data_IF_691075606355
#
_entry.id   IF_691075606355
#
_cell.length_a   1.000
_cell.length_b   1.000
_cell.length_c   1.000
_cell.angle_alpha   90.00
_cell.angle_beta   90.00
_cell.angle_gamma   90.00
#
_symmetry.space_group_name_H-M   'P 1'
#
loop_
_entity.id
_entity.type
_entity.pdbx_description
1 polymer ?
#
# COMPACT_ATOMS: atom_id res chain seq x y z
N UNK A 1 -11.95 -16.84 8.40
CA UNK A 1 -11.36 -15.54 9.04
C UNK A 1 -10.10 -15.77 9.77
N UNK A 2 -8.80 -15.47 9.06
CA UNK A 2 -7.75 -15.59 9.72
C UNK A 2 -6.93 -14.48 10.88
N UNK A 3 -7.12 -14.17 12.02
CA UNK A 3 -6.56 -13.53 12.79
C UNK A 3 -4.87 -13.26 13.31
N UNK A 4 -4.42 -12.06 13.26
CA UNK A 4 -3.00 -12.13 13.60
C UNK A 4 -2.93 -11.83 15.00
N UNK A 5 -2.05 -12.12 15.74
CA UNK A 5 -1.52 -12.16 17.22
C UNK A 5 -0.23 -11.74 17.25
N UNK A 6 -0.08 -11.01 18.53
CA UNK A 6 0.91 -10.66 19.24
C UNK A 6 0.55 -11.19 21.29
N UNK A 7 2.41 -11.05 21.80
CA UNK A 7 1.72 -11.81 22.87
C UNK A 7 0.86 -11.23 23.99
N UNK A 8 0.20 -10.25 23.39
CA UNK A 8 -1.19 -9.51 24.47
C UNK A 8 -2.55 -9.51 23.44
N UNK A 9 -2.35 -10.11 22.55
CA UNK A 9 -3.16 -8.61 21.45
C UNK A 9 -3.36 -9.93 20.05
N UNK A 10 -4.89 -9.86 19.87
CA UNK A 10 -5.23 -11.03 18.56
C UNK A 10 -5.77 -9.95 17.55
N UNK A 11 -5.78 -9.81 16.59
CA UNK A 11 -6.16 -8.45 15.45
C UNK A 11 -6.09 -8.69 14.35
N UNK A 12 -6.89 -8.11 13.67
CA UNK A 12 -6.91 -7.88 12.11
C UNK A 12 -7.52 -6.55 11.69
N UNK A 13 -6.09 -5.85 11.54
CA UNK A 13 -6.38 -4.56 10.57
C UNK A 13 -5.87 -4.34 9.26
N UNK A 14 -7.20 -4.03 8.89
CA UNK A 14 -7.01 -3.55 7.46
C UNK A 14 -7.62 -1.73 7.20
N UNK A 15 -6.70 -1.28 6.49
CA UNK A 15 -6.47 0.04 6.15
C UNK A 15 -6.84 0.25 4.51
N UNK A 16 -8.02 1.66 3.92
CA UNK A 16 -7.77 1.81 2.74
C UNK A 16 -6.86 3.00 2.53
N UNK A 17 -5.13 3.09 2.17
CA UNK A 17 -4.55 3.94 2.42
C UNK A 17 -4.50 4.76 0.49
N UNK A 18 -4.67 6.39 1.01
CA UNK A 18 -4.56 6.97 -0.62
C UNK A 18 -3.33 7.27 -0.29
N UNK A 19 -2.52 7.80 -1.21
CA UNK A 19 -1.19 8.66 -1.36
C UNK A 19 -1.34 9.08 -2.68
N UNK A 20 -0.85 10.93 -2.60
CA UNK A 20 -1.27 11.48 -3.72
C UNK A 20 -0.14 11.88 -4.27
N UNK A 21 0.02 12.51 -5.59
CA UNK A 21 1.33 12.98 -5.95
C UNK A 21 1.42 14.93 -5.60
N UNK A 22 2.30 15.22 -5.18
CA UNK A 22 3.11 16.23 -4.95
C UNK A 22 2.16 17.22 -6.40
N UNK A 23 1.63 18.33 -5.75
CA UNK A 23 0.55 19.27 -6.65
C UNK A 23 -0.39 18.42 -7.48
N UNK A 24 -0.81 17.18 -7.11
CA UNK A 24 -1.82 16.19 -7.86
C UNK A 24 -1.06 16.41 -9.75
N UNK A 25 0.01 16.56 -9.67
CA UNK A 25 0.77 16.31 -10.87
C UNK A 25 0.39 14.62 -11.54
N UNK A 26 -0.19 14.59 -12.75
CA UNK A 26 -0.85 13.58 -13.54
C UNK A 26 0.17 12.56 -14.03
N UNK A 27 1.71 12.06 -13.16
CA UNK A 27 2.36 11.41 -13.90
C UNK A 27 2.50 9.93 -13.38
N UNK A 28 1.44 9.65 -12.77
CA UNK A 28 1.23 8.01 -13.14
C UNK A 28 1.05 7.19 -13.86
N UNK A 29 1.69 6.30 -14.66
CA UNK A 29 1.39 5.42 -15.64
C UNK A 29 1.69 4.07 -15.33
N UNK A 30 1.39 3.05 -15.89
CA UNK A 30 1.49 1.42 -15.37
C UNK A 30 2.78 1.22 -15.36
N UNK A 31 3.46 1.83 -15.92
CA UNK A 31 5.55 1.40 -15.48
C UNK A 31 5.62 2.10 -14.18
N UNK A 32 5.11 3.04 -13.80
CA UNK A 32 5.22 4.19 -12.54
C UNK A 32 4.79 3.31 -11.55
N UNK A 33 3.42 2.61 -11.34
CA UNK A 33 2.48 1.70 -10.86
C UNK A 33 3.08 0.84 -10.00
N UNK A 34 3.56 0.12 -10.79
CA UNK A 34 4.40 -1.25 -10.84
C UNK A 34 5.35 -1.02 -9.95
N UNK A 35 6.31 -0.20 -11.03
CA UNK A 35 7.47 0.60 -9.77
C UNK A 35 7.13 0.98 -8.53
N UNK A 36 6.15 1.49 -8.51
CA UNK A 36 5.90 2.36 -7.07
C UNK A 36 5.07 1.15 -5.54
N UNK A 37 4.36 -0.19 -6.54
CA UNK A 37 3.84 -1.01 -5.82
C UNK A 37 5.08 -1.88 -5.68
N UNK A 38 6.43 -1.89 -6.15
CA UNK A 38 7.92 -2.80 -5.69
C UNK A 38 7.81 -2.31 -4.63
N UNK A 39 8.21 -1.27 -4.84
CA UNK A 39 8.81 -0.32 -3.74
C UNK A 39 8.07 -0.62 -2.66
N UNK A 40 6.93 -0.19 -2.52
CA UNK A 40 5.94 -0.36 -1.22
C UNK A 40 5.88 -1.75 -0.91
N UNK A 41 5.76 -2.36 -1.22
CA UNK A 41 6.27 -4.09 -1.14
C UNK A 41 7.37 -4.26 -0.54
N UNK A 42 8.31 -3.71 -0.73
CA UNK A 42 9.78 -3.62 -0.04
C UNK A 42 9.92 -3.01 1.06
N UNK A 43 9.35 -1.99 1.20
CA UNK A 43 9.84 -1.01 2.71
C UNK A 43 8.69 -1.69 3.27
N UNK A 44 7.18 -1.77 3.10
CA UNK A 44 6.28 -2.46 4.17
C UNK A 44 6.19 -3.80 4.90
N UNK A 45 7.27 -4.45 3.92
CA UNK A 45 7.55 -5.67 5.04
C UNK A 45 8.69 -5.88 6.01
N UNK A 46 9.54 -4.55 5.59
CA UNK A 46 10.20 -4.50 6.96
C UNK A 46 9.34 -3.84 8.35
N UNK A 47 7.79 -3.34 8.51
CA UNK A 47 7.00 -3.56 9.25
C UNK A 47 5.98 -3.99 9.49
N UNK A 48 6.26 -5.38 8.47
CA UNK A 48 5.38 -6.23 9.24
C UNK A 48 3.97 -5.84 8.27
N UNK A 49 4.09 -5.09 7.00
CA UNK A 49 2.53 -4.77 6.19
C UNK A 49 2.67 -5.56 5.15
N UNK A 50 1.27 -6.32 5.03
CA UNK A 50 0.97 -7.20 3.90
C UNK A 50 -0.35 -6.31 3.18
N UNK A 51 0.33 -6.01 1.66
CA UNK A 51 -0.10 -5.23 0.54
C UNK A 51 -1.47 -6.51 0.22
N UNK A 52 -2.93 -6.12 0.26
CA UNK A 52 -3.85 -6.76 0.10
C UNK A 52 -4.68 -6.33 -1.29
N UNK A 53 -4.56 -5.07 -1.54
CA UNK A 53 -4.95 -4.79 -3.20
C UNK A 53 -4.29 -3.59 -3.28
N UNK A 54 -3.79 -2.92 -4.35
CA UNK A 54 -3.30 -1.92 -4.87
C UNK A 54 -3.84 -1.81 -6.78
N UNK A 55 -4.44 -0.27 -6.57
CA UNK A 55 -4.87 0.41 -7.77
C UNK A 55 -4.59 1.43 -7.70
N UNK A 56 -4.21 2.32 -9.25
CA UNK A 56 -3.84 3.45 -9.36
C UNK A 56 -4.65 3.86 -10.39
N UNK A 57 -4.74 5.83 -10.15
CA UNK A 57 -4.75 6.54 -11.17
C UNK A 57 -3.54 7.68 -11.86
N UNK A 58 -4.02 8.68 -12.19
CA UNK A 58 -3.08 9.28 -12.86
C UNK A 58 -1.92 9.68 -12.16
N UNK A 59 -2.94 10.46 -10.72
CA UNK A 59 -2.20 11.31 -9.78
C UNK A 59 -2.46 10.82 -8.65
N UNK A 60 -2.56 9.36 -7.91
CA UNK A 60 -2.27 9.22 -6.43
C UNK A 60 -2.86 7.57 -6.98
N UNK A 61 -2.24 6.85 -5.59
CA UNK A 61 -2.22 5.09 -5.68
C UNK A 61 -3.51 5.57 -4.83
N UNK A 62 -4.15 3.52 -4.59
CA UNK A 62 -4.98 3.18 -3.62
C UNK A 62 -4.36 2.07 -2.64
#
# INVERSE_FOLDING_TARGET
MELDSNQHSVYLLNYHLVMVVKYRRKVINDEISEYLKHRFVVVGQSYGINLQEWNHDIDHVH
#
